data_IF_104756963693
#
_entry.id   IF_104756963693
#
_cell.length_a   1.000
_cell.length_b   1.000
_cell.length_c   1.000
_cell.angle_alpha   90.00
_cell.angle_beta   90.00
_cell.angle_gamma   90.00
#
_symmetry.space_group_name_H-M   'P 1'
#
loop_
_entity.id
_entity.type
_entity.pdbx_description
1 polymer ?
#
# COMPACT_ATOMS: atom_id res chain seq x y z
N UNK A 1 24.36 -11.40 12.10
CA UNK A 1 24.60 -10.14 11.09
C UNK A 1 23.48 -10.56 9.97
N UNK A 2 23.15 -9.15 9.38
CA UNK A 2 22.25 -9.52 8.48
C UNK A 2 22.86 -9.66 7.16
N UNK A 3 22.73 -10.31 6.10
CA UNK A 3 23.27 -10.75 4.84
C UNK A 3 24.11 -9.38 4.32
N UNK A 4 25.20 -9.89 3.60
CA UNK A 4 25.84 -8.40 2.57
C UNK A 4 25.47 -8.40 0.79
N UNK A 5 24.97 -10.24 0.99
CA UNK A 5 24.67 -10.60 -0.98
C UNK A 5 23.41 -9.99 -0.86
N UNK A 6 23.16 -10.08 -2.37
CA UNK A 6 22.11 -9.28 -3.08
C UNK A 6 20.81 -10.03 -2.60
N UNK A 7 19.63 -9.72 -2.51
CA UNK A 7 18.39 -10.31 -1.50
C UNK A 7 17.27 -9.94 -2.55
N UNK A 8 16.07 -10.79 -2.38
CA UNK A 8 14.53 -10.01 -2.95
C UNK A 8 14.42 -8.55 -2.58
N UNK A 9 13.67 -7.93 -3.31
CA UNK A 9 12.89 -6.50 -3.19
C UNK A 9 11.53 -7.25 -1.74
N UNK A 10 11.74 -6.77 -0.65
CA UNK A 10 10.81 -6.63 0.19
C UNK A 10 9.09 -6.33 0.12
N UNK A 11 8.36 -6.73 0.03
CA UNK A 11 7.00 -6.08 0.17
C UNK A 11 6.09 -6.29 1.00
N UNK A 12 6.36 -5.53 1.84
CA UNK A 12 5.40 -5.58 3.59
C UNK A 12 3.85 -4.91 3.40
N UNK A 13 2.71 -5.74 3.70
CA UNK A 13 1.28 -5.78 4.17
C UNK A 13 0.77 -5.90 5.28
N UNK A 14 -0.37 -5.40 5.50
CA UNK A 14 -1.46 -6.18 6.94
C UNK A 14 -1.98 -7.08 6.08
N UNK A 15 -2.41 -7.64 5.16
CA UNK A 15 -2.91 -8.70 4.57
C UNK A 15 -3.16 -8.97 2.92
N UNK A 16 -4.05 -8.77 2.44
CA UNK A 16 -3.98 -9.04 0.96
C UNK A 16 -3.68 -7.97 0.16
N UNK A 17 -4.01 -6.92 0.31
CA UNK A 17 -4.59 -5.45 -0.29
C UNK A 17 -2.92 -5.33 -1.46
N UNK A 18 -1.56 -5.26 -0.75
CA UNK A 18 -0.62 -4.81 -0.82
C UNK A 18 -0.20 -5.88 -2.14
N UNK A 19 -0.70 -7.14 -2.30
CA UNK A 19 -1.04 -7.46 -3.60
C UNK A 19 -1.28 -6.93 -5.00
N UNK A 20 -2.17 -5.99 -4.74
CA UNK A 20 -2.18 -5.00 -6.14
C UNK A 20 -0.84 -4.19 -6.06
N UNK A 21 -0.72 -3.88 -5.08
CA UNK A 21 0.91 -3.04 -5.63
C UNK A 21 2.38 -3.97 -6.18
N UNK A 22 2.39 -5.17 -5.40
CA UNK A 22 3.45 -6.40 -6.12
C UNK A 22 3.03 -6.50 -7.05
N UNK A 23 1.19 -6.40 -7.61
CA UNK A 23 1.06 -7.17 -9.10
C UNK A 23 1.74 -5.63 -10.33
N UNK A 24 1.38 -4.54 -9.72
CA UNK A 24 1.77 -3.29 -10.65
C UNK A 24 3.28 -3.33 -10.60
N UNK A 25 4.32 -3.64 -9.25
CA UNK A 25 5.83 -3.38 -9.34
C UNK A 25 6.66 -4.53 -10.68
N UNK A 26 5.66 -5.74 -10.50
CA UNK A 26 6.46 -6.92 -11.28
C UNK A 26 5.96 -7.20 -12.60
N UNK A 27 4.80 -6.23 -13.16
CA UNK A 27 4.75 -5.66 -14.62
C UNK A 27 5.89 -4.84 -14.51
N UNK A 28 6.17 -3.71 -14.15
CA UNK A 28 7.10 -3.05 -15.01
C UNK A 28 8.60 -3.48 -14.42
N UNK A 29 8.70 -4.36 -13.60
CA UNK A 29 9.88 -4.58 -12.67
C UNK A 29 10.30 -6.14 -12.83
N UNK A 30 9.64 -6.53 -13.76
CA UNK A 30 9.92 -8.40 -13.69
C UNK A 30 11.11 -9.07 -13.90
N UNK A 31 12.36 -8.51 -13.67
CA UNK A 31 13.37 -8.72 -13.87
C UNK A 31 13.65 -9.21 -12.03
N UNK A 32 13.27 -8.39 -11.04
CA UNK A 32 14.01 -8.35 -9.41
C UNK A 32 13.41 -10.29 -8.95
N UNK A 33 14.02 -10.18 -7.99
CA UNK A 33 13.21 -10.94 -6.62
C UNK A 33 12.37 -10.66 -5.81
N UNK A 34 11.31 -11.39 -5.43
CA UNK A 34 10.16 -10.35 -4.53
C UNK A 34 10.26 -11.03 -3.28
N UNK A 35 10.06 -10.67 -2.54
CA UNK A 35 9.50 -11.45 -0.97
C UNK A 35 8.35 -10.79 -0.42
N UNK A 36 6.83 -10.99 -0.79
CA UNK A 36 5.74 -10.90 -0.07
C UNK A 36 5.54 -11.11 1.38
N UNK A 37 5.62 -10.53 2.31
CA UNK A 37 5.01 -10.68 3.62
C UNK A 37 3.38 -10.15 3.61
N UNK A 38 2.44 -10.79 4.08
CA UNK A 38 1.42 -10.43 5.20
C UNK A 38 1.60 -10.56 6.19
N UNK A 39 0.88 -9.66 6.90
CA UNK A 39 0.30 -9.91 8.54
C UNK A 39 -1.23 -10.31 8.89
N UNK A 40 -1.74 -11.27 7.70
CA UNK A 40 -2.59 -11.02 7.85
C UNK A 40 -3.52 -11.89 9.29
N UNK A 41 -2.67 -12.22 10.17
CA UNK A 41 -2.86 -12.80 11.52
C UNK A 41 -3.12 -11.40 12.49
N UNK A 42 -2.51 -10.11 12.10
CA UNK A 42 -3.01 -8.84 12.93
C UNK A 42 -3.71 -8.42 12.34
N UNK A 43 -4.00 -8.18 10.97
CA UNK A 43 -5.01 -7.67 10.66
C UNK A 43 -6.23 -7.54 10.97
N UNK A 44 -7.23 -6.33 10.79
CA UNK A 44 -7.04 -5.08 9.80
C UNK A 44 -6.39 -4.36 11.17
N UNK A 45 -5.45 -3.12 9.95
CA UNK A 45 -4.43 -2.66 10.99
C UNK A 45 -5.15 -0.76 10.91
N UNK A 46 -6.20 -1.03 9.75
CA UNK A 46 -7.12 0.69 9.83
C UNK A 46 -7.27 1.25 11.15
N UNK A 47 -8.14 0.30 11.95
CA UNK A 47 -8.74 0.70 13.25
C UNK A 47 -7.69 1.08 14.25
N UNK A 48 -6.49 0.41 13.97
CA UNK A 48 -5.40 0.19 15.06
C UNK A 48 -4.91 1.25 15.92
N UNK A 49 -4.50 1.55 16.96
CA UNK A 49 -3.49 2.94 17.36
C UNK A 49 -2.54 3.03 16.48
N UNK A 50 -1.83 4.29 16.40
CA UNK A 50 -0.55 4.85 16.03
C UNK A 50 0.39 3.32 16.62
N UNK A 51 0.62 3.20 17.85
CA UNK A 51 1.72 2.76 18.76
C UNK A 51 1.86 0.98 18.30
N UNK A 52 0.12 0.11 17.89
CA UNK A 52 0.30 -0.80 17.49
C UNK A 52 0.76 -1.00 15.79
N UNK A 53 0.22 -0.18 15.15
CA UNK A 53 0.70 -0.09 13.70
C UNK A 53 2.06 -0.25 13.53
N UNK A 54 3.02 0.81 14.38
CA UNK A 54 4.12 1.07 14.14
C UNK A 54 4.80 -0.08 14.69
N UNK A 55 4.42 -1.13 15.91
CA UNK A 55 4.99 -2.07 16.13
C UNK A 55 5.35 -3.25 15.29
N UNK A 56 3.74 -3.65 15.06
CA UNK A 56 4.22 -4.55 13.98
C UNK A 56 4.51 -4.40 12.45
N UNK A 57 4.55 -3.63 12.00
CA UNK A 57 5.16 -3.09 10.99
C UNK A 57 6.77 -3.08 11.23
N UNK A 58 7.26 -2.45 12.09
CA UNK A 58 8.54 -2.47 12.50
C UNK A 58 9.38 -3.95 12.39
N UNK A 59 8.41 -4.79 13.04
CA UNK A 59 8.91 -6.38 13.61
C UNK A 59 8.53 -6.97 12.08
N UNK A 60 7.70 -7.10 11.21
CA UNK A 60 7.85 -7.09 9.49
C UNK A 60 9.26 -6.93 9.14
N UNK A 61 9.56 -5.23 8.81
CA UNK A 61 10.27 -4.75 8.38
C UNK A 61 12.09 -5.72 8.46
N UNK A 62 11.86 -5.94 10.26
CA UNK A 62 13.13 -6.34 10.86
C UNK A 62 13.39 -8.17 10.10
N UNK A 63 11.97 -8.35 10.19
CA UNK A 63 11.94 -9.86 9.47
C UNK A 63 12.65 -10.00 8.12
N UNK A 64 11.75 -8.75 6.94
CA UNK A 64 12.37 -8.49 5.93
C UNK A 64 13.64 -8.82 5.44
N UNK A 65 13.99 -7.88 6.77
CA UNK A 65 15.85 -7.92 6.52
C UNK A 65 16.69 -8.61 7.02
N UNK A 66 16.13 -9.90 7.76
CA UNK A 66 16.79 -10.98 8.39
C UNK A 66 16.79 -11.89 6.91
N UNK A 67 15.84 -11.61 6.37
CA UNK A 67 15.61 -12.48 5.22
C UNK A 67 16.16 -11.91 4.36
N UNK A 68 17.07 -11.42 4.38
CA UNK A 68 18.06 -10.83 2.74
C UNK A 68 18.02 -9.63 2.52
N UNK A 69 16.80 -9.28 2.41
CA UNK A 69 15.84 -7.81 1.99
C UNK A 69 16.65 -6.30 2.06
N UNK A 70 17.46 -6.37 1.16
CA UNK A 70 18.03 -4.51 1.55
C UNK A 70 16.79 -3.33 0.89
N UNK A 71 15.68 -3.44 0.30
CA UNK A 71 15.08 -2.77 0.10
C UNK A 71 13.47 -3.51 0.65
N UNK A 72 12.75 -2.70 1.38
CA UNK A 72 11.27 -2.67 1.67
C UNK A 72 10.37 -1.26 1.14
N UNK A 73 9.70 -2.29 0.41
CA UNK A 73 8.10 -1.37 0.00
C UNK A 73 7.51 -1.70 1.11
N UNK A 74 6.94 -0.55 1.55
CA UNK A 74 5.45 -0.26 2.59
C UNK A 74 4.16 -0.51 1.66
N UNK A 75 3.68 -2.05 1.43
CA UNK A 75 2.63 -1.98 0.29
C UNK A 75 1.39 -1.60 0.81
N UNK A 76 1.48 -0.92 2.41
CA UNK A 76 0.29 -0.72 3.14
C UNK A 76 0.41 0.82 3.26
N UNK A 77 -1.09 1.13 2.98
CA UNK A 77 -1.59 2.82 3.26
C UNK A 77 -1.21 2.86 4.91
N UNK A 78 -2.11 2.06 5.17
CA UNK A 78 -2.06 2.30 7.25
C UNK A 78 -0.80 2.19 7.52
N UNK A 79 0.36 1.00 7.25
CA UNK A 79 1.51 1.07 7.77
C UNK A 79 2.42 2.11 6.67
N UNK A 80 2.66 2.60 5.81
CA UNK A 80 2.87 3.42 4.88
C UNK A 80 2.62 4.98 5.96
N UNK A 81 1.56 5.21 6.15
CA UNK A 81 1.26 6.64 6.99
C UNK A 81 1.37 6.46 8.66
N UNK A 82 1.63 5.31 9.43
CA UNK A 82 1.46 5.60 10.77
C UNK A 82 2.65 4.55 10.99
N UNK A 83 3.60 4.13 10.12
CA UNK A 83 4.77 3.52 10.53
C UNK A 83 6.30 4.02 10.04
N UNK A 84 5.90 4.46 8.38
CA UNK A 84 7.28 4.60 7.79
C UNK A 84 7.82 5.80 8.25
N UNK A 85 7.53 6.89 8.87
CA UNK A 85 8.82 8.13 8.58
C UNK A 85 9.29 7.46 10.38
N UNK A 86 8.62 6.83 11.39
CA UNK A 86 9.47 6.09 12.82
C UNK A 86 10.65 5.45 12.52
N UNK A 87 10.11 4.39 11.45
CA UNK A 87 11.01 3.32 10.89
C UNK A 87 11.95 4.31 10.60
N UNK A 88 12.00 4.67 9.38
CA UNK A 88 13.09 5.74 8.79
C UNK A 88 13.86 6.36 9.77
N UNK A 89 13.43 6.99 10.88
CA UNK A 89 13.93 8.21 11.41
C UNK A 89 14.81 7.54 12.82
N UNK A 90 14.00 6.76 13.67
CA UNK A 90 14.69 5.83 14.86
C UNK A 90 15.01 4.60 14.48
N UNK A 91 14.30 3.51 13.48
CA UNK A 91 14.95 2.21 13.74
C UNK A 91 16.00 2.05 12.64
N UNK A 92 16.18 2.59 11.22
CA UNK A 92 16.88 2.40 9.96
C UNK A 92 18.50 2.90 10.61
N UNK A 93 18.31 4.19 11.55
CA UNK A 93 20.13 4.72 11.89
C UNK A 93 20.45 3.00 12.94
N UNK A 94 19.58 2.46 13.84
CA UNK A 94 20.25 1.47 14.57
C UNK A 94 20.38 0.16 14.10
N UNK A 95 19.45 -0.63 13.07
CA UNK A 95 19.21 -1.60 12.50
C UNK A 95 20.26 -1.75 11.19
N UNK A 96 20.54 -0.94 10.27
CA UNK A 96 21.22 -0.87 8.91
C UNK A 96 20.83 0.42 8.25
N UNK A 97 21.82 1.22 8.68
CA UNK A 97 21.98 2.51 7.58
C UNK A 97 21.48 2.61 6.05
N UNK A 98 22.36 1.37 5.42
CA UNK A 98 22.63 0.89 4.08
C UNK A 98 21.48 0.53 3.29
N UNK A 99 20.32 0.12 4.67
CA UNK A 99 19.14 -0.55 4.35
C UNK A 99 18.02 0.13 3.94
N UNK A 100 16.96 0.16 3.04
CA UNK A 100 15.97 1.59 2.86
C UNK A 100 14.28 0.76 3.22
N UNK A 101 13.46 1.42 3.32
CA UNK A 101 11.96 1.23 4.11
C UNK A 101 11.62 2.38 2.84
N UNK A 102 10.26 1.99 1.88
CA UNK A 102 10.18 3.24 1.30
C UNK A 102 8.63 2.70 1.62
N UNK A 103 7.57 3.70 1.26
CA UNK A 103 6.38 3.64 1.15
C UNK A 103 5.45 3.92 0.01
N UNK A 104 4.07 3.89 0.25
CA UNK A 104 2.98 3.67 -0.96
C UNK A 104 2.93 5.33 -1.25
N UNK A 105 2.38 6.31 -0.05
CA UNK A 105 1.88 7.58 -0.22
C UNK A 105 2.12 8.65 -1.20
N UNK A 106 3.93 8.82 -0.67
CA UNK A 106 4.80 9.77 -1.66
C UNK A 106 4.52 9.59 -2.87
N UNK A 107 4.87 8.20 -4.19
CA UNK A 107 4.91 8.45 -5.13
C UNK A 107 3.62 8.62 -5.57
N UNK A 108 2.20 8.62 -5.10
CA UNK A 108 0.78 9.19 -5.87
C UNK A 108 0.88 10.77 -5.78
N UNK A 109 1.47 11.55 -4.07
CA UNK A 109 1.55 12.59 -3.98
C UNK A 109 2.26 13.70 -5.05
N UNK A 110 3.45 12.78 -5.63
CA UNK A 110 4.21 13.44 -6.48
C UNK A 110 3.43 13.14 -7.73
N UNK A 111 2.88 12.70 -8.52
CA UNK A 111 1.92 12.56 -9.44
C UNK A 111 0.54 13.54 -9.58
N UNK A 112 0.38 13.51 -8.52
CA UNK A 112 -1.65 14.53 -8.41
C UNK A 112 -1.56 15.42 -8.88
N UNK A 113 -0.17 16.41 -8.50
CA UNK A 113 -0.62 17.31 -9.27
C UNK A 113 -0.45 17.68 -11.02
N UNK A 114 -0.29 16.56 -11.57
CA UNK A 114 -0.29 16.40 -12.55
C UNK A 114 -1.79 16.06 -13.43
N UNK A 115 -2.87 15.37 -12.40
CA UNK A 115 -3.87 14.72 -12.73
C UNK A 115 -4.97 15.31 -12.08
N UNK A 116 -4.96 16.31 -11.48
CA UNK A 116 -6.31 17.33 -11.34
C UNK A 116 -5.74 18.47 -12.08
N UNK A 117 -6.85 18.89 -12.23
CA UNK A 117 -7.58 20.46 -12.81
C UNK A 117 -6.97 21.40 -11.76
N UNK A 118 -8.50 21.10 -10.81
CA UNK A 118 -9.38 21.94 -10.28
C UNK A 118 -8.83 22.79 -8.99
N UNK A 119 -7.28 21.87 -8.69
CA UNK A 119 -6.56 21.60 -7.61
C UNK A 119 -7.34 21.22 -6.14
N UNK A 120 -8.35 20.77 -6.69
CA UNK A 120 -9.61 19.95 -5.57
C UNK A 120 -8.88 18.24 -5.79
N UNK A 121 -8.79 17.71 -4.91
CA UNK A 121 -8.18 16.15 -4.53
C UNK A 121 -9.18 15.41 -3.36
N UNK A 122 -10.01 14.69 -3.61
CA UNK A 122 -10.37 13.55 -2.93
C UNK A 122 -9.58 12.56 -1.81
N UNK A 123 -9.85 11.91 -1.29
CA UNK A 123 -8.76 10.94 -0.79
C UNK A 123 -10.14 10.22 0.00
N UNK A 124 -10.04 8.83 -0.40
CA UNK A 124 -10.82 7.47 0.12
C UNK A 124 -9.92 6.50 0.33
N UNK A 125 -10.27 6.21 2.00
CA UNK A 125 -8.53 5.41 2.31
C UNK A 125 -9.17 5.09 3.86
N UNK A 126 -8.53 4.01 4.36
CA UNK A 126 -8.79 3.37 5.52
C UNK A 126 -9.26 4.46 7.05
N UNK A 127 -9.81 4.51 7.99
CA UNK A 127 -9.49 5.08 9.09
C UNK A 127 -8.65 5.90 9.96
N UNK A 128 -7.29 4.71 9.75
CA UNK A 128 -6.07 5.17 10.20
C UNK A 128 -5.44 6.37 9.36
N UNK A 129 -5.77 5.54 7.91
CA UNK A 129 -4.82 6.75 6.87
C UNK A 129 -5.24 7.70 6.98
N UNK A 130 -6.99 8.47 6.76
CA UNK A 130 -7.53 9.64 7.20
C UNK A 130 -6.76 10.54 8.05
N UNK A 131 -6.94 9.43 9.40
CA UNK A 131 -6.84 10.33 10.77
C UNK A 131 -5.59 10.68 10.86
N UNK A 132 -4.23 9.84 10.25
CA UNK A 132 -2.97 10.39 10.13
C UNK A 132 -2.71 11.53 9.09
N UNK A 133 -3.38 12.42 8.69
CA UNK A 133 -3.45 13.27 7.86
C UNK A 133 -2.15 13.01 6.53
N UNK A 134 -1.57 12.26 6.54
CA UNK A 134 -0.18 11.41 5.90
C UNK A 134 -0.31 12.09 4.62
N UNK A 135 -1.82 12.03 3.39
CA UNK A 135 -1.88 12.52 2.28
C UNK A 135 -1.82 14.11 2.29
N UNK A 136 -2.82 14.46 3.34
CA UNK A 136 -2.30 16.12 3.31
C UNK A 136 -1.23 16.74 3.38
N UNK A 137 -0.03 16.07 4.27
CA UNK A 137 1.10 16.60 4.65
C UNK A 137 1.89 16.18 3.47
N UNK A 138 1.89 15.48 2.36
CA UNK A 138 3.04 15.01 1.75
C UNK A 138 2.52 15.70 0.47
N UNK A 139 1.10 15.96 -0.07
CA UNK A 139 0.75 16.47 -0.97
C UNK A 139 1.17 18.00 -1.13
N UNK A 140 0.31 18.68 0.42
CA UNK A 140 0.34 19.73 0.44
C UNK A 140 1.93 20.60 0.35
N UNK A 141 3.47 19.86 0.98
CA UNK A 141 4.22 19.59 0.81
C UNK A 141 4.96 19.58 -1.05
N UNK A 142 4.85 19.12 -1.51
CA UNK A 142 4.76 19.24 -3.09
C UNK A 142 3.97 20.07 -3.75
N UNK A 143 2.57 20.01 -3.21
CA UNK A 143 1.72 21.05 -4.33
C UNK A 143 1.08 21.95 -3.20
N UNK A 144 1.47 22.95 -2.70
CA UNK A 144 0.89 23.61 -1.54
C UNK A 144 -0.20 24.04 -1.81
N UNK A 145 -0.93 24.36 -3.31
CA UNK A 145 -2.04 24.57 -3.64
C UNK A 145 -3.14 23.87 -3.91
N UNK A 146 -3.52 22.49 -3.96
CA UNK A 146 -3.80 21.74 -3.78
C UNK A 146 -5.05 21.44 -2.40
N UNK A 147 -6.37 21.71 -2.51
CA UNK A 147 -6.79 21.00 -1.77
C UNK A 147 -7.18 20.02 -1.45
N UNK A 148 -7.15 19.15 -0.44
CA UNK A 148 -7.07 17.74 -0.05
C UNK A 148 -8.68 17.71 0.99
N UNK A 149 -9.49 17.15 0.38
CA UNK A 149 -10.61 16.25 1.04
C UNK A 149 -10.44 14.81 1.38
N UNK A 150 -10.66 14.37 2.67
CA UNK A 150 -10.57 12.38 3.03
C UNK A 150 -12.30 12.46 3.35
N UNK A 151 -12.44 10.82 3.17
CA UNK A 151 -13.14 10.30 3.77
C UNK A 151 -12.57 8.85 4.17
N UNK A 152 -13.28 8.28 5.42
CA UNK A 152 -13.14 7.25 5.79
C UNK A 152 -14.10 6.19 5.16
N UNK A 153 -13.74 5.03 4.49
CA UNK A 153 -14.65 4.12 3.61
C UNK A 153 -14.17 2.67 5.19
N UNK A 154 -14.61 2.43 5.99
CA UNK A 154 -14.20 0.99 7.15
C UNK A 154 -14.81 0.01 6.41
N UNK A 155 -15.68 -0.02 5.54
CA UNK A 155 -16.51 -0.96 5.36
C UNK A 155 -15.54 -1.87 3.85
N UNK A 156 -15.22 -0.95 3.22
CA UNK A 156 -14.61 -1.25 1.76
C UNK A 156 -13.71 -2.63 1.69
N UNK A 157 -12.60 -2.88 3.16
CA UNK A 157 -11.96 -3.59 3.23
C UNK A 157 -12.88 -4.89 2.78
N UNK A 158 -13.72 -5.26 4.29
CA UNK A 158 -14.44 -6.42 4.32
C UNK A 158 -14.94 -6.86 3.52
N UNK A 159 -15.63 -6.02 2.18
CA UNK A 159 -16.49 -5.99 1.22
C UNK A 159 -15.64 -7.19 0.20
N UNK A 160 -14.34 -6.27 0.26
CA UNK A 160 -13.21 -6.81 -0.99
C UNK A 160 -12.89 -8.61 -0.35
N UNK A 161 -12.70 -8.24 0.98
CA UNK A 161 -11.96 -9.63 1.67
C UNK A 161 -12.98 -10.75 1.95
N UNK A 162 -14.32 -10.44 2.24
CA UNK A 162 -15.11 -11.21 2.22
C UNK A 162 -16.25 -11.45 0.68
N UNK A 163 -15.41 -11.44 -0.50
CA UNK A 163 -15.50 -11.42 -1.63
C UNK A 163 -17.28 -10.94 -2.09
N UNK A 164 -17.46 -9.90 -0.98
CA UNK A 164 -19.09 -8.63 -1.41
C UNK A 164 -18.68 -7.68 -2.11
N UNK A 165 -17.47 -7.60 -3.22
CA UNK A 165 -17.18 -6.91 -3.97
C UNK A 165 -18.49 -6.08 -4.77
N UNK A 166 -18.80 -7.15 -5.77
CA UNK A 166 -20.14 -7.44 -6.63
C UNK A 166 -21.27 -7.29 -6.02
N UNK A 167 -21.68 -7.46 -4.82
CA UNK A 167 -22.86 -7.77 -4.21
C UNK A 167 -23.69 -6.39 -4.09
N UNK A 168 -24.93 -6.03 -4.26
CA UNK A 168 -26.07 -4.95 -4.41
C UNK A 168 -25.55 -4.56 -3.23
N UNK A 169 -25.13 -4.97 -1.97
CA UNK A 169 -24.32 -4.43 -0.53
C UNK A 169 -23.33 -3.32 -0.95
N UNK A 170 -22.26 -3.55 -1.51
CA UNK A 170 -21.30 -2.93 -1.78
C UNK A 170 -21.86 -1.86 -2.67
N UNK A 171 -23.14 -1.81 -3.56
CA UNK A 171 -23.68 -0.32 -4.04
C UNK A 171 -24.04 0.41 -3.22
N UNK A 172 -24.43 0.21 -1.77
CA UNK A 172 -24.65 1.00 -0.69
C UNK A 172 -23.39 1.60 0.12
N UNK A 173 -22.77 0.87 -0.23
CA UNK A 173 -21.56 1.11 1.09
C UNK A 173 -20.36 2.46 0.21
N UNK A 174 -20.26 2.06 -1.32
CA UNK A 174 -19.54 2.55 -2.23
C UNK A 174 -20.10 3.80 -2.43
N UNK A 175 -21.48 3.91 -3.03
CA UNK A 175 -22.59 5.13 -2.89
C UNK A 175 -22.43 6.16 -2.07
N UNK A 176 -22.51 5.76 -0.13
CA UNK A 176 -22.19 6.41 0.51
C UNK A 176 -21.21 7.55 0.89
N UNK A 177 -19.80 6.75 0.47
CA UNK A 177 -18.56 7.47 0.83
C UNK A 177 -18.28 8.18 -0.54
N UNK A 178 -18.79 7.74 -2.17
CA UNK A 178 -18.91 8.57 -2.56
C UNK A 178 -19.84 10.26 -2.70
N UNK A 179 -20.56 9.78 -2.14
CA UNK A 179 -21.79 10.81 -1.88
C UNK A 179 -21.02 11.71 -0.87
N UNK A 180 -20.97 11.60 0.08
CA UNK A 180 -20.09 11.95 1.37
C UNK A 180 -18.70 13.35 0.99
N UNK A 181 -17.71 12.57 -0.15
CA UNK A 181 -16.92 13.14 0.06
C UNK A 181 -16.85 13.96 -1.40
N UNK A 182 -17.69 14.43 -2.43
CA UNK A 182 -18.51 14.98 -3.30
C UNK A 182 -19.28 15.77 -2.73
N UNK A 183 -20.45 16.08 -1.92
CA UNK A 183 -20.72 16.57 -0.67
C UNK A 183 -19.46 17.77 0.23
N UNK A 184 -18.90 16.95 0.55
CA UNK A 184 -17.29 17.68 1.57
C UNK A 184 -16.80 19.02 0.54
N UNK A 185 -16.87 18.34 -0.98
CA UNK A 185 -16.02 19.09 -1.68
C UNK A 185 -16.53 18.74 -2.72
N UNK A 186 -17.03 19.35 -3.32
CA UNK A 186 -17.80 19.52 -5.01
C UNK A 186 -17.37 19.69 -5.91
N UNK A 187 -15.92 20.86 -5.70
CA UNK A 187 -14.52 20.63 -6.56
C UNK A 187 -13.40 19.71 -7.13
N UNK A 188 -13.70 18.70 -6.69
CA UNK A 188 -13.15 17.52 -6.47
C UNK A 188 -12.90 16.77 -8.03
N UNK A 189 -12.00 16.62 -8.80
CA UNK A 189 -11.84 16.10 -10.05
C UNK A 189 -10.76 14.91 -9.98
N UNK A 190 -10.23 14.23 -8.93
CA UNK A 190 -9.61 13.80 -9.02
C UNK A 190 -9.58 12.74 -7.53
N UNK A 191 -9.63 11.19 -7.13
CA UNK A 191 -10.04 10.89 -6.15
C UNK A 191 -8.90 10.08 -6.09
N UNK A 192 -7.80 9.76 -5.08
CA UNK A 192 -7.16 8.58 -4.59
C UNK A 192 -7.42 7.31 -4.06
N UNK A 193 -7.26 6.69 -3.95
CA UNK A 193 -7.69 5.23 -3.41
C UNK A 193 -6.72 4.82 -2.71
N UNK A 194 -6.81 5.57 -1.69
CA UNK A 194 -5.44 5.21 -0.16
C UNK A 194 -5.99 4.34 0.69
N UNK A 195 -5.75 2.97 0.05
CA UNK A 195 -6.03 1.93 0.54
C UNK A 195 -5.88 0.97 -0.80
N UNK A 196 -5.08 -0.37 -0.60
CA UNK A 196 -4.54 -1.23 -1.75
C UNK A 196 -5.43 -2.19 -1.79
N UNK A 197 -6.60 -2.44 -1.06
CA UNK A 197 -7.65 -3.28 -1.68
C UNK A 197 -8.63 -2.45 -2.50
N UNK A 198 -9.25 -1.08 -2.54
CA UNK A 198 -9.91 -0.20 -3.28
C UNK A 198 -10.27 -0.63 -4.77
N UNK A 199 -8.57 -0.68 -5.59
CA UNK A 199 -9.09 -0.93 -6.96
C UNK A 199 -9.72 -2.11 -7.16
N UNK A 200 -10.34 -3.02 -6.30
CA UNK A 200 -11.29 -4.21 -6.43
C UNK A 200 -12.78 -3.63 -6.57
N UNK A 201 -13.06 -2.62 -6.14
CA UNK A 201 -13.99 -2.03 -6.31
C UNK A 201 -14.24 -0.62 -7.39
N UNK A 202 -13.63 -0.91 -8.08
CA UNK A 202 -13.62 -0.12 -9.61
C UNK A 202 -14.36 0.05 -10.20
N UNK A 203 -15.64 -1.04 -10.13
CA UNK A 203 -17.03 -1.19 -11.16
C UNK A 203 -17.74 -0.06 -10.06
N UNK A 204 -17.77 -0.65 -9.11
CA UNK A 204 -18.57 0.37 -8.04
C UNK A 204 -18.37 1.51 -8.02
N UNK A 205 -16.88 1.97 -7.61
CA UNK A 205 -16.61 3.44 -7.36
C UNK A 205 -17.31 4.41 -8.97
N UNK A 206 -16.62 4.04 -10.00
CA UNK A 206 -16.89 4.26 -11.36
C UNK A 206 -18.54 4.75 -11.18
N UNK A 207 -19.33 3.82 -11.25
CA UNK A 207 -20.66 3.59 -11.17
C UNK A 207 -21.50 5.04 -10.80
N UNK A 208 -20.71 5.15 -8.99
CA UNK A 208 -21.21 6.13 -8.64
C UNK A 208 -20.76 7.56 -8.72
N UNK A 209 -19.71 7.47 -9.44
CA UNK A 209 -18.52 9.09 -9.52
C UNK A 209 -19.22 9.55 -10.40
N UNK A 210 -19.35 11.57 -10.28
CA UNK A 210 -19.77 11.92 -11.51
C UNK A 210 -18.93 12.35 -12.13
N UNK A 211 -19.42 12.49 -13.51
CA UNK A 211 -18.55 12.73 -15.31
C UNK A 211 -17.25 13.76 -15.03
N UNK A 212 -16.17 13.06 -15.22
CA UNK A 212 -14.86 14.19 -15.04
C UNK A 212 -14.33 14.18 -13.74
N UNK A 213 -14.54 13.16 -13.22
CA UNK A 213 -14.12 12.79 -11.68
C UNK A 213 -12.81 11.52 -12.04
N UNK A 214 -11.54 11.83 -11.84
CA UNK A 214 -10.60 10.72 -12.16
C UNK A 214 -10.32 10.02 -10.80
N UNK A 215 -10.13 8.93 -11.17
CA UNK A 215 -9.82 7.62 -9.64
C UNK A 215 -8.82 7.18 -10.03
N UNK A 216 -8.07 7.33 -9.05
CA UNK A 216 -6.39 7.23 -9.21
C UNK A 216 -5.98 6.08 -8.28
N UNK A 217 -5.51 5.02 -8.76
CA UNK A 217 -5.13 3.80 -8.54
C UNK A 217 -3.73 4.11 -7.98
N UNK A 218 -3.05 3.15 -7.35
CA UNK A 218 -1.60 3.47 -6.66
C UNK A 218 -0.37 2.78 -7.44
N UNK A 219 -1.25 1.22 -7.84
CA UNK A 219 0.44 0.22 -8.34
C UNK A 219 0.98 1.43 -9.20
N UNK A 220 0.66 0.97 -10.78
CA UNK A 220 1.01 1.82 -11.74
C UNK A 220 2.32 2.93 -11.08
N UNK A 221 1.86 3.84 -9.99
CA UNK A 221 2.50 4.86 -9.73
C UNK A 221 3.96 4.68 -8.64
N UNK A 222 3.38 3.63 -7.88
CA UNK A 222 4.47 3.41 -7.20
C UNK A 222 5.44 2.13 -7.82
N UNK A 223 4.94 1.77 -8.72
CA UNK A 223 5.95 0.83 -9.82
C UNK A 223 6.85 1.89 -10.41
N UNK A 224 6.27 2.76 -11.22
CA UNK A 224 7.32 3.76 -12.07
C UNK A 224 8.21 4.76 -10.63
N UNK A 225 7.76 5.13 -9.83
CA UNK A 225 8.56 5.29 -8.47
C UNK A 225 9.59 4.66 -7.79
N UNK A 226 9.59 3.57 -8.09
CA UNK A 226 10.43 2.16 -7.46
C UNK A 226 11.57 2.28 -8.53
N UNK A 227 11.21 1.86 -10.09
CA UNK A 227 11.95 2.55 -11.01
C UNK A 227 13.12 3.30 -10.93
N UNK A 228 12.42 4.35 -10.95
CA UNK A 228 12.52 5.61 -10.53
C UNK A 228 14.06 5.82 -9.67
N UNK A 229 13.81 5.36 -8.31
CA UNK A 229 14.51 5.37 -7.36
C UNK A 229 15.70 4.53 -7.22
N UNK A 230 15.34 3.21 -7.56
CA UNK A 230 16.26 2.23 -8.35
C UNK A 230 17.61 2.93 -9.08
N UNK A 231 17.02 3.38 -10.49
CA UNK A 231 17.82 4.48 -11.22
C UNK A 231 19.00 4.98 -10.36
N UNK A 232 18.15 5.67 -9.62
CA UNK A 232 18.79 6.78 -8.61
C UNK A 232 19.98 6.48 -7.49
N UNK A 233 19.86 5.49 -7.23
CA UNK A 233 20.32 4.72 -6.21
C UNK A 233 21.28 3.34 -6.71
N UNK A 234 22.18 3.17 -7.64
CA UNK A 234 22.53 2.25 -7.84
C UNK A 234 23.18 1.08 -6.93
N UNK A 235 23.39 1.91 -5.61
CA UNK A 235 24.03 1.08 -4.70
C UNK A 235 23.26 0.10 -3.47
N UNK A 236 22.04 0.34 -3.94
CA UNK A 236 20.75 0.17 -3.67
C UNK A 236 20.36 -1.62 -4.45
N UNK A 237 20.50 -0.47 -5.72
CA UNK A 237 19.85 -1.74 -7.12
C UNK A 237 20.26 -2.74 -7.06
N UNK A 238 22.14 -2.89 -7.31
CA UNK A 238 23.04 -3.74 -6.82
C UNK A 238 23.17 -4.91 -6.02
N UNK A 239 21.88 -4.16 -4.89
CA UNK A 239 21.50 -4.86 -3.47
C UNK A 239 20.34 -5.45 -3.45
N UNK A 240 19.62 -5.52 -4.67
CA UNK A 240 18.55 -6.69 -5.26
C UNK A 240 18.96 -7.64 -6.20
N UNK A 241 18.17 -8.99 -5.77
CA UNK A 241 18.62 -9.78 -6.71
C UNK A 241 17.80 -10.10 -8.01
N UNK A 242 18.28 -10.67 -9.02
CA UNK A 242 17.63 -10.78 -10.00
C UNK A 242 17.44 -11.73 -10.64
N UNK A 243 16.05 -12.82 -10.33
CA UNK A 243 15.82 -14.34 -10.59
C UNK A 243 14.52 -14.20 -10.93
N UNK A 244 13.68 -13.28 -11.01
CA UNK A 244 12.62 -12.80 -11.97
C UNK A 244 11.17 -14.01 -11.10
N UNK A 245 11.98 -14.16 -9.90
CA UNK A 245 10.79 -15.28 -8.48
C UNK A 245 10.15 -14.38 -7.80
N UNK A 246 9.35 -14.75 -7.39
CA UNK A 246 8.38 -14.27 -5.78
C UNK A 246 7.75 -15.60 -5.15
N UNK A 247 8.17 -15.16 -4.05
CA UNK A 247 7.95 -15.97 -2.55
C UNK A 247 6.84 -15.32 -1.71
N UNK A 248 5.94 -15.78 -1.51
CA UNK A 248 5.07 -15.15 -0.60
C UNK A 248 4.69 -15.64 0.86
N UNK A 249 4.48 -15.16 1.96
CA UNK A 249 4.45 -15.26 3.39
C UNK A 249 3.39 -14.70 4.11
N UNK A 250 3.08 -15.39 4.83
CA UNK A 250 1.69 -15.03 5.75
C UNK A 250 1.71 -15.35 7.34
N UNK A 251 1.65 -14.88 8.32
CA UNK A 251 1.02 -15.17 9.46
C UNK A 251 -0.23 -15.49 10.18
N UNK A 252 -0.96 -15.97 8.86
CA UNK A 252 -2.19 -16.75 8.97
C UNK A 252 -1.89 -18.18 8.80
N UNK A 253 -3.33 -18.89 8.40
CA UNK A 253 -2.76 -20.11 7.65
C UNK A 253 -2.68 -19.68 6.18
N UNK A 254 -1.44 -20.43 5.61
CA UNK A 254 -1.24 -20.36 4.19
C UNK A 254 -2.08 -20.92 3.13
N UNK A 255 -3.33 -21.84 3.50
CA UNK A 255 -4.37 -22.18 2.31
C UNK A 255 -4.82 -20.78 2.68
N UNK A 256 -5.66 -20.45 3.70
CA UNK A 256 -6.39 -19.12 3.18
C UNK A 256 -5.87 -18.61 2.81
N UNK A 257 -4.52 -17.67 2.41
CA UNK A 257 -3.59 -17.04 1.91
C UNK A 257 -3.73 -17.26 0.49
N UNK A 258 -4.03 -18.13 0.24
CA UNK A 258 -3.77 -18.94 -1.39
C UNK A 258 -4.86 -18.81 -2.24
N UNK A 259 -6.36 -18.97 -1.46
CA UNK A 259 -7.53 -18.68 -1.43
C UNK A 259 -7.90 -17.22 -1.77
N UNK A 260 -7.60 -16.20 -1.12
CA UNK A 260 -7.75 -14.80 -0.84
C UNK A 260 -6.88 -14.32 -2.16
N UNK A 261 -5.57 -14.20 -2.07
CA UNK A 261 -4.81 -14.20 -2.95
C UNK A 261 -5.43 -14.27 -4.52
N UNK A 262 -5.95 -15.46 -4.96
CA UNK A 262 -6.62 -15.47 -6.80
C UNK A 262 -7.52 -14.42 -6.62
N UNK A 263 -8.05 -13.77 -5.49
CA UNK A 263 -9.16 -12.74 -6.55
C UNK A 263 -8.18 -11.11 -6.32
N UNK A 264 -6.84 -11.43 -5.87
CA UNK A 264 -5.78 -10.00 -6.10
C UNK A 264 -5.33 -10.41 -7.55
N UNK A 265 -4.52 -11.49 -7.85
CA UNK A 265 -3.98 -12.01 -8.46
C UNK A 265 -4.33 -12.59 -9.59
N UNK A 266 -5.45 -13.29 -9.52
CA UNK A 266 -6.42 -14.12 -10.57
C UNK A 266 -5.07 -15.27 -11.19
N UNK A 267 -3.74 -15.44 -10.08
CA UNK A 267 -3.38 -17.06 -9.96
C UNK A 267 -3.25 -17.54 -8.84
N UNK A 268 -2.88 -18.79 -9.15
CA UNK A 268 -2.34 -19.74 -7.88
C UNK A 268 -0.88 -19.23 -7.56
N UNK A 269 -0.71 -19.36 -5.99
CA UNK A 269 0.71 -19.24 -5.72
C UNK A 269 0.65 -19.84 -4.29
N UNK A 270 2.09 -19.98 -4.53
CA UNK A 270 2.48 -20.99 -3.57
C UNK A 270 2.60 -20.11 -2.15
N UNK A 271 2.47 -20.21 -0.89
CA UNK A 271 2.62 -19.42 0.32
C UNK A 271 3.47 -20.41 1.39
N UNK A 272 4.78 -19.78 2.19
CA UNK A 272 4.64 -20.21 3.40
C UNK A 272 4.41 -19.14 4.47
N UNK A 273 4.16 -20.20 5.55
CA UNK A 273 3.79 -19.28 6.63
C UNK A 273 4.97 -19.03 7.98
N UNK A 274 4.70 -17.92 8.67
CA UNK A 274 6.03 -17.24 9.05
C UNK A 274 5.01 -16.49 10.76
N UNK A 275 6.26 -16.65 11.37
CA UNK A 275 5.79 -15.97 12.89
C UNK A 275 6.54 -14.39 12.88
N UNK A 276 6.25 -13.40 13.06
CA UNK A 276 6.48 -12.65 13.68
C UNK A 276 6.38 -12.17 15.06
N UNK A 277 7.34 -11.44 15.95
CA UNK A 277 7.90 -11.68 17.37
C UNK A 277 6.27 -11.63 18.08
N UNK A 278 6.68 -12.41 19.41
CA UNK A 278 4.82 -12.28 20.71
C UNK A 278 5.16 -10.94 20.46
N UNK A 279 3.70 -10.79 20.39
CA UNK A 279 3.11 -9.55 21.29
C UNK A 279 3.40 -9.36 22.71
#
# INVERSE_FOLDING_TARGET
>A
MLSSKAGPIGIFDSGYGGLTILHGIRQLLPQYDYLYLGDNARAPYGPRSFDVVYEFTRQAVVRLFEMGCHLVVLGCNTASAKALRSIQQLDMPKIDPERRVLGIIRPTAEVIGSLTRSRHVGVLATEGTIKSESYNLEIQKLHPDIQVSGVACPFWVPLVEYNEADSPGADYFVKKRIDEIMRKDPLIDAIILGCTHYPLLMPKILKFLPDGVRVVPQGEYVADSLREYLNRHPQIEQKCSQGASVRYMTTENPEKFKEQAQIFLHEPVEVESITLGNL
#
